data_IF_525327333727
#
_entry.id   IF_525327333727
#
_cell.length_a   1.000
_cell.length_b   1.000
_cell.length_c   1.000
_cell.angle_alpha   90.00
_cell.angle_beta   90.00
_cell.angle_gamma   90.00
#
_symmetry.space_group_name_H-M   'P 1'
#
loop_
_entity.id
_entity.type
_entity.pdbx_description
1 polymer ?
#
# COMPACT_ATOMS: atom_id res chain seq x y z
N UNK A 1 67.74 -54.71 22.22
CA UNK A 1 66.95 -54.03 23.77
C UNK A 1 66.47 -52.43 22.96
N UNK A 2 65.56 -52.40 23.07
CA UNK A 2 63.95 -50.92 22.84
C UNK A 2 64.61 -50.25 23.26
N UNK A 3 64.38 -48.61 22.01
CA UNK A 3 63.70 -47.55 22.24
C UNK A 3 63.13 -46.98 21.49
N UNK A 4 62.41 -46.39 21.02
CA UNK A 4 61.23 -45.36 20.12
C UNK A 4 62.14 -43.67 20.24
N UNK A 5 61.79 -43.01 18.93
CA UNK A 5 61.17 -42.38 19.21
C UNK A 5 61.08 -41.03 18.28
N UNK A 6 59.68 -40.61 17.46
CA UNK A 6 59.27 -39.52 17.24
C UNK A 6 59.58 -39.26 15.75
N UNK A 7 58.68 -39.18 15.08
CA UNK A 7 58.42 -38.30 13.21
C UNK A 7 57.48 -37.33 13.86
N UNK A 8 58.35 -36.06 13.79
CA UNK A 8 57.35 -34.89 13.41
C UNK A 8 56.73 -34.78 12.15
N UNK A 9 54.76 -34.45 12.44
CA UNK A 9 53.99 -34.21 11.69
C UNK A 9 53.95 -32.81 11.36
N UNK A 10 54.37 -32.49 10.16
CA UNK A 10 53.59 -30.61 9.84
C UNK A 10 51.81 -31.16 9.72
N UNK A 11 51.49 -30.24 10.93
CA UNK A 11 49.90 -30.16 10.66
C UNK A 11 49.83 -28.85 9.48
N UNK A 12 49.20 -29.25 8.66
CA UNK A 12 48.43 -28.69 7.63
C UNK A 12 47.12 -28.16 7.77
N UNK A 13 47.01 -26.82 8.90
CA UNK A 13 45.80 -26.13 9.22
C UNK A 13 45.10 -25.66 7.84
N UNK A 14 44.13 -25.93 7.46
CA UNK A 14 43.52 -25.64 6.25
C UNK A 14 42.45 -24.95 6.87
N UNK A 15 42.62 -23.48 6.41
CA UNK A 15 41.56 -22.24 7.06
C UNK A 15 40.15 -22.83 6.02
N UNK A 16 39.23 -23.27 6.29
CA UNK A 16 37.92 -22.99 5.54
C UNK A 16 37.67 -21.52 5.58
N UNK A 17 37.30 -20.90 4.69
CA UNK A 17 36.94 -19.50 4.58
C UNK A 17 35.46 -19.57 4.15
N UNK A 18 34.61 -19.91 5.44
CA UNK A 18 33.07 -19.95 5.31
C UNK A 18 32.94 -18.12 4.61
N UNK A 19 32.38 -18.43 3.21
CA UNK A 19 31.42 -17.50 2.58
C UNK A 19 30.49 -17.58 3.10
N UNK A 20 29.99 -16.86 3.70
CA UNK A 20 28.73 -16.30 4.65
C UNK A 20 27.65 -15.44 3.09
N UNK A 21 26.71 -16.87 2.95
CA UNK A 21 26.04 -16.25 1.85
C UNK A 21 24.93 -14.61 2.16
N UNK A 22 25.35 -13.89 1.72
CA UNK A 22 24.24 -13.05 1.66
C UNK A 22 22.45 -13.17 1.11
N UNK A 23 22.07 -13.89 2.24
CA UNK A 23 20.68 -14.15 1.70
C UNK A 23 19.50 -12.82 1.03
N UNK A 24 19.45 -12.47 -0.11
CA UNK A 24 18.49 -11.43 -0.49
C UNK A 24 16.88 -11.36 0.12
N UNK A 25 16.19 -10.66 1.18
CA UNK A 25 15.22 -10.95 1.31
C UNK A 25 14.48 -10.64 0.04
N UNK A 26 13.45 -11.84 0.02
CA UNK A 26 12.84 -11.85 -1.35
C UNK A 26 11.67 -10.87 -1.17
N UNK A 27 11.33 -9.67 -1.52
CA UNK A 27 9.88 -8.90 -2.20
C UNK A 27 9.10 -10.06 -2.43
N UNK A 28 8.07 -10.16 -1.67
CA UNK A 28 6.91 -10.88 -2.32
C UNK A 28 6.51 -10.06 -2.91
N UNK A 29 6.26 -10.79 -4.15
CA UNK A 29 5.44 -9.96 -5.57
C UNK A 29 4.15 -10.89 -5.35
N UNK A 30 2.77 -10.36 -5.48
CA UNK A 30 1.91 -11.13 -5.32
C UNK A 30 1.69 -11.01 -6.64
N UNK A 31 2.33 -12.06 -7.57
CA UNK A 31 1.79 -12.13 -8.95
C UNK A 31 0.95 -13.19 -8.93
N UNK A 32 -0.48 -12.00 -9.28
CA UNK A 32 -1.73 -12.62 -10.05
C UNK A 32 -1.46 -13.00 -10.78
N UNK A 33 -2.22 -14.07 -11.71
CA UNK A 33 -2.27 -15.26 -12.77
C UNK A 33 -3.06 -13.81 -13.81
N UNK A 34 -2.52 -13.54 -15.10
CA UNK A 34 -2.31 -13.13 -16.01
C UNK A 34 -4.45 -12.58 -16.51
N UNK A 35 -4.64 -14.22 -16.17
CA UNK A 35 -5.90 -13.76 -17.35
C UNK A 35 -7.19 -13.39 -15.92
N UNK A 36 -6.62 -13.20 -14.73
CA UNK A 36 -7.20 -13.18 -13.45
C UNK A 36 -7.06 -11.72 -12.94
N UNK A 37 -6.01 -10.99 -13.34
CA UNK A 37 -5.82 -9.64 -13.54
C UNK A 37 -6.21 -8.79 -14.83
N UNK A 38 -6.35 -9.57 -15.84
CA UNK A 38 -7.09 -9.15 -17.26
C UNK A 38 -8.74 -8.76 -16.72
N UNK A 39 -8.98 -9.92 -16.27
CA UNK A 39 -10.50 -10.36 -15.72
C UNK A 39 -10.60 -8.76 -14.71
N UNK A 40 -10.14 -9.19 -13.65
CA UNK A 40 -10.12 -7.30 -13.13
C UNK A 40 -10.26 -6.33 -13.53
N UNK A 41 -9.45 -5.77 -14.32
CA UNK A 41 -9.37 -4.81 -15.28
C UNK A 41 -10.46 -4.45 -16.01
N UNK A 42 -10.83 -5.38 -16.56
CA UNK A 42 -12.07 -5.01 -17.60
C UNK A 42 -13.34 -4.77 -16.84
N UNK A 43 -12.99 -5.71 -15.52
CA UNK A 43 -14.66 -4.90 -14.75
C UNK A 43 -14.42 -3.96 -13.89
N UNK A 44 -13.71 -3.61 -13.52
CA UNK A 44 -13.35 -2.32 -13.01
C UNK A 44 -13.31 -1.11 -14.18
N UNK A 45 -13.25 -1.51 -15.66
CA UNK A 45 -13.50 -0.29 -16.49
C UNK A 45 -14.96 0.03 -16.75
N UNK A 46 -15.76 -1.27 -16.38
CA UNK A 46 -17.06 -1.38 -16.10
C UNK A 46 -17.79 -0.64 -15.13
N UNK A 47 -16.93 0.32 -14.04
CA UNK A 47 -17.52 0.62 -13.07
C UNK A 47 -17.83 -0.32 -12.22
N UNK A 48 -18.04 0.34 -10.50
CA UNK A 48 -18.64 -0.18 -10.06
C UNK A 48 -18.43 -0.72 -8.80
N UNK A 49 -16.89 -0.55 -8.51
CA UNK A 49 -16.31 -0.78 -7.07
C UNK A 49 -15.51 0.38 -6.66
N UNK A 50 -14.93 0.29 -5.32
CA UNK A 50 -13.71 0.84 -4.86
C UNK A 50 -12.35 0.52 -4.73
N UNK A 51 -11.81 2.25 -5.29
CA UNK A 51 -10.37 1.61 -5.59
C UNK A 51 -9.30 2.47 -4.08
N UNK A 52 -9.44 1.34 -3.14
CA UNK A 52 -8.51 1.84 -2.12
C UNK A 52 -7.18 1.73 -2.47
N UNK A 53 -6.21 2.77 -1.97
CA UNK A 53 -4.80 2.82 -2.64
C UNK A 53 -4.08 3.01 -1.72
N UNK A 54 -3.16 2.92 -1.23
CA UNK A 54 -1.82 3.27 -0.47
C UNK A 54 -1.15 4.34 -1.38
N UNK A 55 -0.97 5.94 -0.35
CA UNK A 55 -0.25 6.54 -0.84
C UNK A 55 1.25 6.20 -1.50
N UNK A 56 1.89 6.48 -2.12
CA UNK A 56 3.05 6.80 -3.31
C UNK A 56 4.50 6.54 -1.99
N UNK A 57 5.52 6.39 -2.33
CA UNK A 57 6.61 6.33 -1.67
C UNK A 57 6.90 7.33 -0.85
N UNK A 58 6.76 7.25 0.50
CA UNK A 58 7.19 8.65 1.75
C UNK A 58 8.09 8.08 2.08
N UNK A 59 9.43 9.02 1.69
CA UNK A 59 10.68 8.31 2.79
C UNK A 59 10.85 9.86 3.12
N UNK A 60 11.06 11.18 2.83
CA UNK A 60 11.01 12.66 2.90
C UNK A 60 10.53 12.98 4.46
N UNK A 61 11.71 13.51 5.47
CA UNK A 61 11.13 13.73 6.53
C UNK A 61 10.73 12.63 7.87
N UNK A 62 9.59 13.18 8.94
CA UNK A 62 9.34 12.17 9.46
C UNK A 62 8.00 12.74 10.60
N UNK A 63 6.85 12.44 10.70
CA UNK A 63 5.56 12.47 11.17
C UNK A 63 5.98 12.78 12.66
N UNK A 64 5.66 14.31 13.07
CA UNK A 64 6.42 14.76 14.45
C UNK A 64 5.10 13.81 15.27
N UNK A 65 5.58 14.02 16.64
CA UNK A 65 4.21 13.68 17.51
C UNK A 65 2.78 14.31 17.60
N UNK A 66 2.68 15.29 17.23
CA UNK A 66 1.42 16.27 16.69
C UNK A 66 1.92 16.87 15.50
N UNK A 67 0.96 15.91 14.37
CA UNK A 67 1.26 16.17 13.00
C UNK A 67 -0.24 17.56 12.62
N UNK A 68 0.41 18.62 12.25
CA UNK A 68 -0.49 19.83 11.72
C UNK A 68 -1.08 19.12 10.16
N UNK A 69 -2.11 19.00 9.53
CA UNK A 69 -2.41 18.47 8.21
C UNK A 69 -2.72 19.78 8.04
N UNK A 70 -2.26 20.97 7.91
CA UNK A 70 -2.16 21.99 6.94
C UNK A 70 -0.64 22.51 6.92
N UNK A 71 0.35 22.19 7.86
CA UNK A 71 1.62 22.11 7.67
C UNK A 71 2.59 20.78 7.29
N UNK A 72 2.78 20.58 6.06
CA UNK A 72 3.61 19.34 5.49
C UNK A 72 4.76 19.43 6.16
N UNK A 73 5.50 20.17 6.94
CA UNK A 73 6.91 20.20 7.58
C UNK A 73 6.91 19.66 8.52
N UNK A 74 5.76 19.07 9.59
CA UNK A 74 5.20 18.74 10.57
C UNK A 74 5.12 16.87 10.36
N UNK A 75 5.28 16.58 8.79
CA UNK A 75 5.14 15.19 8.61
C UNK A 75 5.84 14.21 7.47
N UNK A 76 6.43 13.36 7.41
CA UNK A 76 6.54 12.64 6.06
C UNK A 76 5.87 12.69 4.87
N UNK A 77 6.76 12.78 4.17
CA UNK A 77 5.81 13.70 2.82
C UNK A 77 6.72 12.51 1.78
N UNK A 78 5.98 12.66 0.70
CA UNK A 78 6.57 11.66 -0.84
C UNK A 78 8.15 12.19 -0.99
N UNK A 79 8.79 10.89 -1.20
CA UNK A 79 9.98 10.93 -2.25
C UNK A 79 9.26 11.48 -3.58
N UNK A 80 10.53 11.94 -4.11
CA UNK A 80 10.24 11.96 -5.84
C UNK A 80 10.14 10.40 -6.72
N UNK A 81 10.28 9.66 -5.88
CA UNK A 81 9.91 8.09 -6.26
C UNK A 81 8.69 7.94 -6.22
N UNK A 82 7.68 8.58 -4.93
CA UNK A 82 6.17 8.28 -4.52
C UNK A 82 6.25 9.05 -5.43
N UNK A 83 6.24 10.44 -5.88
CA UNK A 83 5.74 11.62 -6.87
C UNK A 83 5.53 11.03 -8.23
N UNK A 84 6.25 10.57 -8.51
CA UNK A 84 6.18 9.69 -9.91
C UNK A 84 5.49 8.19 -9.86
N UNK A 85 5.62 7.43 -8.86
CA UNK A 85 4.52 6.47 -8.49
C UNK A 85 3.10 6.84 -8.66
N UNK A 86 2.63 8.37 -8.05
CA UNK A 86 1.95 8.56 -8.22
C UNK A 86 0.86 9.06 -9.72
N UNK A 87 2.09 9.90 -10.85
CA UNK A 87 1.77 10.29 -11.62
C UNK A 87 1.53 9.11 -12.64
N UNK A 88 2.75 7.95 -12.74
CA UNK A 88 2.11 7.15 -13.28
C UNK A 88 0.97 5.99 -13.20
N UNK A 89 1.01 5.73 -12.13
CA UNK A 89 -0.76 5.50 -11.83
C UNK A 89 -1.78 6.34 -12.87
N UNK A 90 -1.85 7.57 -12.18
CA UNK A 90 -2.62 8.34 -13.23
C UNK A 90 -2.77 8.45 -14.72
N UNK A 91 -1.33 7.80 -14.93
CA UNK A 91 -1.85 7.84 -16.38
C UNK A 91 -2.00 6.66 -16.59
N UNK A 92 -1.59 5.57 -15.98
CA UNK A 92 -1.99 4.04 -16.67
C UNK A 92 -3.77 4.19 -16.10
N UNK A 93 -4.95 4.66 -15.23
CA UNK A 93 -5.63 4.40 -15.15
C UNK A 93 -6.57 4.62 -16.27
N UNK A 94 -6.02 5.85 -16.86
CA UNK A 94 -6.16 6.77 -18.08
C UNK A 94 -5.86 6.03 -19.23
N UNK A 95 -5.23 5.47 -19.47
CA UNK A 95 -4.70 4.71 -20.73
C UNK A 95 -5.94 3.25 -20.55
N UNK A 96 -5.64 2.69 -19.75
CA UNK A 96 -6.44 1.56 -19.27
C UNK A 96 -8.32 2.33 -19.53
N UNK A 97 -8.61 3.30 -19.33
CA UNK A 97 -10.50 3.62 -19.79
C UNK A 97 -10.91 3.31 -18.22
N UNK A 98 -10.25 3.38 -17.23
CA UNK A 98 -10.83 2.94 -15.68
C UNK A 98 -11.31 4.68 -15.47
N UNK A 99 -13.21 4.19 -15.34
CA UNK A 99 -13.69 5.49 -14.86
C UNK A 99 -13.62 5.58 -13.58
N UNK A 100 -13.25 7.08 -13.56
CA UNK A 100 -13.09 7.47 -12.29
C UNK A 100 -14.44 8.72 -11.47
N UNK A 101 -15.03 8.39 -10.51
CA UNK A 101 -16.09 9.24 -9.63
C UNK A 101 -15.02 10.54 -9.06
N UNK A 102 -15.19 11.57 -9.69
CA UNK A 102 -14.74 13.35 -9.02
C UNK A 102 -15.60 13.86 -8.43
N UNK A 103 -15.28 14.18 -7.10
CA UNK A 103 -13.89 14.37 -6.42
C UNK A 103 -13.20 13.11 -5.91
N UNK A 104 -11.79 12.50 -6.34
CA UNK A 104 -11.42 11.33 -5.20
C UNK A 104 -11.31 11.72 -3.53
N UNK A 105 -11.29 10.95 -2.96
CA UNK A 105 -10.98 11.14 -1.64
C UNK A 105 -9.85 10.44 -1.21
N UNK A 106 -9.06 11.49 -0.09
CA UNK A 106 -8.19 11.31 0.20
C UNK A 106 -7.65 11.29 1.88
N UNK A 107 -7.06 10.93 2.29
CA UNK A 107 -6.25 11.48 3.81
C UNK A 107 -6.24 12.69 3.91
N UNK A 108 -6.43 13.75 5.17
CA UNK A 108 -5.53 14.55 5.52
C UNK A 108 -4.22 14.90 5.50
N UNK A 109 -3.58 13.53 5.16
CA UNK A 109 -1.70 13.69 5.53
C UNK A 109 -1.37 13.89 4.30
N UNK A 110 -0.39 15.16 3.70
CA UNK A 110 0.15 15.65 3.05
C UNK A 110 0.32 14.46 1.81
N UNK A 111 1.19 13.34 2.13
CA UNK A 111 1.49 12.65 1.20
C UNK A 111 0.38 11.85 0.79
N UNK A 112 -0.75 11.79 1.45
CA UNK A 112 -1.86 11.24 0.31
C UNK A 112 -2.67 12.05 -0.68
N UNK A 113 -2.99 13.42 -0.03
CA UNK A 113 -3.41 14.47 -0.64
C UNK A 113 -2.44 14.96 -2.05
N UNK A 114 -0.70 14.97 -1.90
CA UNK A 114 -0.18 15.12 -3.39
C UNK A 114 -0.57 13.66 -3.91
N UNK A 115 -0.33 12.70 -3.31
CA UNK A 115 -0.48 11.05 -4.58
C UNK A 115 -1.97 11.69 -5.29
N UNK A 116 -2.99 12.07 -4.52
CA UNK A 116 -3.96 12.38 -5.39
C UNK A 116 -4.61 13.26 -6.19
N UNK A 117 -3.36 14.17 -6.19
CA UNK A 117 -3.22 15.26 -6.67
C UNK A 117 -2.78 15.13 -7.72
N UNK A 118 -1.69 14.60 -8.03
CA UNK A 118 -0.90 14.16 -8.66
C UNK A 118 -1.37 13.18 -9.92
N UNK A 119 -1.96 12.05 -9.03
CA UNK A 119 -2.88 10.84 -10.22
C UNK A 119 -4.00 11.85 -10.96
N UNK A 120 -4.85 12.61 -10.23
CA UNK A 120 -6.09 12.91 -10.40
C UNK A 120 -6.23 14.30 -10.76
N UNK A 121 -5.25 15.27 -10.17
CA UNK A 121 -5.62 16.49 -11.09
C UNK A 121 -5.78 17.49 -9.70
N UNK A 122 -5.45 18.47 -9.25
CA UNK A 122 -5.50 18.97 -7.90
C UNK A 122 -6.75 19.43 -7.82
N UNK A 123 -7.67 19.97 -8.35
CA UNK A 123 -8.98 20.78 -8.37
C UNK A 123 -9.88 19.20 -8.19
N UNK A 124 -9.59 18.11 -7.72
CA UNK A 124 -10.52 16.83 -8.38
C UNK A 124 -10.29 16.01 -7.10
N UNK A 125 -9.69 16.38 -6.17
CA UNK A 125 -9.35 16.13 -4.69
C UNK A 125 -10.20 16.50 -3.61
N UNK A 126 -10.48 15.72 -2.53
CA UNK A 126 -11.68 15.75 -1.66
C UNK A 126 -11.01 15.16 -0.37
N UNK A 127 -10.82 16.24 0.87
CA UNK A 127 -9.92 15.68 2.14
C UNK A 127 -10.98 14.74 2.71
N UNK A 128 -10.90 13.67 3.14
CA UNK A 128 -11.93 12.65 4.74
C UNK A 128 -10.72 13.05 5.41
N UNK A 129 -10.98 14.01 6.61
CA UNK A 129 -10.68 13.51 8.18
C UNK A 129 -10.32 12.16 8.70
N UNK A 130 -11.57 11.30 8.57
CA UNK A 130 -11.65 10.18 9.53
C UNK A 130 -10.34 9.19 8.88
N UNK A 131 -10.27 9.22 7.76
CA UNK A 131 -8.99 8.42 7.09
C UNK A 131 -7.68 8.85 7.90
N UNK A 132 -7.47 9.51 8.79
CA UNK A 132 -6.31 10.13 9.49
C UNK A 132 -6.27 8.84 10.25
N UNK A 133 -6.78 8.66 11.20
CA UNK A 133 -6.86 7.55 12.20
C UNK A 133 -6.29 6.24 11.49
N UNK A 134 -6.58 5.53 10.47
CA UNK A 134 -6.03 4.56 9.85
C UNK A 134 -4.34 4.33 9.94
N UNK A 135 -3.81 5.69 10.53
CA UNK A 135 -2.13 5.57 10.85
C UNK A 135 -2.15 5.11 12.37
N UNK A 136 -3.20 4.76 13.11
CA UNK A 136 -3.15 4.61 14.36
C UNK A 136 -3.27 2.94 14.43
N UNK A 137 -3.36 2.51 13.55
CA UNK A 137 -3.73 1.33 13.47
C UNK A 137 -2.41 0.46 13.86
N UNK A 138 -1.35 0.43 13.57
CA UNK A 138 -0.02 0.27 13.59
C UNK A 138 0.23 0.63 15.21
N UNK A 139 -0.43 1.07 16.00
CA UNK A 139 0.20 1.58 17.40
C UNK A 139 -0.47 0.23 18.26
N UNK A 140 0.90 0.03 19.13
CA UNK A 140 0.39 -0.84 19.94
C UNK A 140 -0.15 -0.45 21.37
N UNK A 141 -0.13 1.02 21.66
CA UNK A 141 -0.72 1.93 22.58
C UNK A 141 -2.33 1.70 22.87
N UNK A 142 -2.84 2.01 21.61
CA UNK A 142 -4.00 1.91 21.47
C UNK A 142 -5.23 0.84 21.99
N UNK A 143 -6.51 1.14 22.12
CA UNK A 143 -6.80 -0.30 22.88
C UNK A 143 -7.73 -0.25 22.04
N UNK A 144 -7.93 -2.01 21.58
CA UNK A 144 -8.75 -2.79 20.97
C UNK A 144 -10.16 -2.70 20.40
N UNK A 145 -10.60 -1.56 21.14
CA UNK A 145 -11.81 -0.78 21.14
C UNK A 145 -11.46 0.77 19.82
N UNK A 146 -10.78 0.83 20.23
CA UNK A 146 -10.53 2.06 19.13
C UNK A 146 -9.82 1.62 18.19
N UNK A 147 -8.98 0.43 18.05
CA UNK A 147 -8.76 -0.35 16.85
C UNK A 147 -10.36 -0.83 15.81
N UNK A 148 -10.83 -1.15 16.56
CA UNK A 148 -12.54 -1.90 15.89
C UNK A 148 -13.27 -0.75 15.58
N UNK A 149 -13.16 0.93 16.21
CA UNK A 149 -13.58 1.76 16.24
C UNK A 149 -13.14 2.67 14.78
N UNK A 150 -12.62 2.58 14.65
CA UNK A 150 -11.22 3.30 13.32
C UNK A 150 -11.93 2.46 11.93
N UNK A 151 -11.06 0.89 12.46
CA UNK A 151 -11.86 0.39 11.42
C UNK A 151 -13.00 0.37 10.68
N UNK A 152 -14.27 0.14 11.62
CA UNK A 152 -15.71 0.06 11.47
C UNK A 152 -16.12 1.38 10.50
N UNK A 153 -15.00 2.67 11.02
CA UNK A 153 -15.32 3.62 10.36
C UNK A 153 -14.86 3.75 8.96
N UNK A 154 -13.70 2.52 8.51
CA UNK A 154 -13.60 3.46 6.92
C UNK A 154 -14.31 2.04 6.48
N UNK A 155 -14.76 1.17 7.06
CA UNK A 155 -15.42 0.23 6.25
C UNK A 155 -16.62 0.20 5.88
N UNK A 156 -17.61 1.45 6.71
CA UNK A 156 -18.48 2.56 6.25
C UNK A 156 -18.28 3.14 5.01
N UNK A 157 -17.19 3.39 4.42
CA UNK A 157 -16.96 4.38 3.24
C UNK A 157 -16.80 3.34 1.82
N UNK A 158 -16.01 2.01 2.73
CA UNK A 158 -16.33 0.86 1.72
C UNK A 158 -17.48 -0.07 1.21
N UNK A 159 -18.36 0.50 2.05
CA UNK A 159 -19.72 0.11 1.62
C UNK A 159 -20.76 0.82 0.37
N UNK A 160 -19.97 2.22 0.48
CA UNK A 160 -20.75 3.26 -0.79
C UNK A 160 -20.54 2.69 -1.79
N UNK A 161 -21.43 2.20 -2.42
CA UNK A 161 -22.09 2.11 -3.94
C UNK A 161 -21.59 3.15 -4.72
N UNK A 162 -20.33 3.31 -5.55
CA UNK A 162 -20.46 4.94 -6.40
C UNK A 162 -21.23 4.46 -7.53
N UNK A 163 -21.65 6.25 -8.03
CA UNK A 163 -22.37 6.33 -9.57
C UNK A 163 -22.18 4.95 -10.66
N UNK A 164 -23.58 4.62 -11.03
CA UNK A 164 -23.09 3.74 -12.00
C UNK A 164 -22.51 4.06 -13.22
N UNK A 165 -21.43 3.08 -13.81
CA UNK A 165 -20.29 3.28 -14.83
C UNK A 165 -18.92 4.23 -14.07
N UNK A 166 -18.81 4.29 -13.05
CA UNK A 166 -17.78 4.91 -12.05
C UNK A 166 -17.38 4.30 -11.24
N UNK A 167 -15.88 4.34 -10.92
CA UNK A 167 -15.24 3.83 -9.37
C UNK A 167 -14.83 4.83 -8.69
N UNK A 168 -15.22 4.77 -7.01
CA UNK A 168 -14.68 5.63 -5.91
C UNK A 168 -13.51 5.02 -5.93
N UNK A 169 -12.53 6.43 -5.94
CA UNK A 169 -11.11 6.07 -5.26
C UNK A 169 -10.70 7.09 -4.06
N UNK A 170 -10.08 6.02 -2.75
CA UNK A 170 -9.87 6.25 -2.01
C UNK A 170 -8.16 6.34 -1.94
N UNK A 171 -7.61 7.72 -1.81
CA UNK A 171 -5.70 7.22 -1.02
C UNK A 171 -6.09 7.62 -0.10
N UNK A 172 -5.60 6.55 0.88
CA UNK A 172 -5.13 6.43 2.37
C UNK A 172 -3.95 5.83 2.80
N UNK A 173 -3.86 5.39 3.66
CA UNK A 173 -2.34 4.22 4.04
C UNK A 173 -2.85 2.59 3.93
N UNK A 174 -1.45 2.09 4.39
CA UNK A 174 -1.80 0.59 4.48
C UNK A 174 -2.65 0.29 6.19
N UNK A 175 -3.38 -0.99 6.01
CA UNK A 175 -3.75 -1.36 7.09
C UNK A 175 -3.25 -2.51 7.54
N UNK A 176 -3.15 -2.93 9.10
CA UNK A 176 -2.20 -4.14 9.48
C UNK A 176 -3.02 -5.76 8.75
N UNK A 177 -2.32 -6.72 9.23
CA UNK A 177 -2.63 -7.61 8.05
C UNK A 177 -4.01 -8.97 8.62
N UNK A 178 -4.60 -7.94 10.05
CA UNK A 178 -5.66 -8.84 10.61
C UNK A 178 -6.75 -8.27 10.07
N UNK A 179 -6.77 -6.99 9.41
CA UNK A 179 -8.25 -6.27 8.92
C UNK A 179 -7.78 -7.10 6.97
N UNK A 180 -9.34 -6.73 6.78
CA UNK A 180 -9.38 -6.93 5.44
C UNK A 180 -9.14 -6.86 4.03
N UNK A 181 -8.88 -5.26 4.20
CA UNK A 181 -7.60 -4.41 3.11
C UNK A 181 -6.80 -5.17 3.17
N UNK A 182 -6.14 -4.69 4.43
CA UNK A 182 -4.68 -5.08 4.89
C UNK A 182 -3.62 -4.78 4.06
N UNK A 183 -2.51 -5.03 4.20
CA UNK A 183 -1.03 -4.45 3.93
C UNK A 183 -1.69 -4.50 2.37
N UNK A 184 -0.63 -2.82 1.81
CA UNK A 184 -0.72 -3.49 0.55
C UNK A 184 0.85 -1.99 0.54
N UNK A 185 1.54 -2.35 -0.34
CA UNK A 185 2.87 -1.89 -0.77
C UNK A 185 2.33 -0.20 -1.57
N UNK A 186 3.47 0.19 -1.41
CA UNK A 186 3.08 1.47 -1.93
C UNK A 186 2.29 1.66 -2.91
N UNK A 187 1.70 3.05 -3.11
CA UNK A 187 0.37 2.80 -4.71
C UNK A 187 -0.02 1.31 -4.64
N UNK A 188 0.00 0.34 -4.03
CA UNK A 188 -1.10 -1.11 -4.04
C UNK A 188 -2.16 -0.18 -3.85
N UNK A 189 -3.12 -0.91 -4.93
CA UNK A 189 -4.71 -1.13 -4.63
C UNK A 189 -5.26 -2.06 -4.27
N UNK A 190 -6.06 -2.07 -3.67
CA UNK A 190 -7.46 -3.01 -2.96
C UNK A 190 -8.67 -2.54 -3.97
N UNK A 191 -8.97 -3.62 -4.96
CA UNK A 191 -10.29 -3.58 -5.35
C UNK A 191 -11.78 -4.12 -4.84
N UNK A 192 -11.98 -3.56 -4.67
CA UNK A 192 -13.72 -3.62 -3.29
C UNK A 192 -14.65 -3.36 -4.00
N UNK A 193 -15.75 -4.52 -3.74
CA UNK A 193 -16.97 -4.59 -4.60
C UNK A 193 -17.96 -4.30 -3.29
N UNK A 194 -18.44 -2.88 -3.07
CA UNK A 194 -19.47 -2.90 -2.07
C UNK A 194 -20.63 -3.47 -2.24
N UNK A 195 -21.63 -3.75 -1.12
CA UNK A 195 -22.49 -4.22 -1.77
C UNK A 195 -23.51 -3.46 -1.11
N UNK A 196 -23.72 -2.03 -0.53
CA UNK A 196 -24.10 -0.99 0.28
C UNK A 196 -24.46 -0.95 1.39
N UNK A 197 -24.40 0.58 2.10
CA UNK A 197 -24.46 0.64 3.29
C UNK A 197 -25.26 -0.50 4.05
N UNK A 198 -24.43 -1.20 5.16
CA UNK A 198 -24.83 -2.12 6.44
C UNK A 198 -24.53 -3.64 5.83
N UNK A 199 -24.42 -3.26 4.37
CA UNK A 199 -24.32 -5.38 3.78
C UNK A 199 -22.93 -5.61 3.42
N UNK A 200 -22.13 -4.68 4.42
CA UNK A 200 -20.49 -5.15 3.80
C UNK A 200 -19.71 -4.69 2.42
N UNK A 201 -18.92 -5.32 2.36
CA UNK A 201 -17.95 -5.22 0.68
C UNK A 201 -17.74 -6.70 0.62
N UNK A 202 -16.85 -6.85 -0.27
CA UNK A 202 -16.09 -7.83 -1.16
C UNK A 202 -14.54 -7.48 -1.17
N UNK A 203 -13.46 -7.90 -1.17
CA UNK A 203 -12.23 -7.37 -1.26
C UNK A 203 -11.98 -8.54 -2.44
N UNK A 204 -11.60 -7.61 -3.81
CA UNK A 204 -11.93 -8.95 -4.97
C UNK A 204 -10.47 -8.96 -5.26
N UNK A 205 -9.72 -8.24 -5.37
CA UNK A 205 -8.02 -8.11 -5.53
C UNK A 205 -7.11 -7.71 -5.31
N UNK A 206 -6.07 -7.29 -4.82
CA UNK A 206 -5.29 -6.22 -5.05
C UNK A 206 -4.13 -6.10 -5.56
N UNK A 207 -4.07 -5.35 -6.66
CA UNK A 207 -3.39 -4.41 -7.58
C UNK A 207 -2.25 -4.26 -7.34
N UNK A 208 -1.07 -3.84 -8.29
CA UNK A 208 0.08 -3.30 -7.60
C UNK A 208 0.13 -2.00 -8.86
N UNK A 209 0.99 -0.93 -8.94
CA UNK A 209 1.04 -0.14 -9.60
C UNK A 209 1.88 -0.52 -10.81
N UNK A 210 2.44 -1.58 -11.26
CA UNK A 210 3.00 -2.55 -11.79
C UNK A 210 2.30 -3.02 -12.79
N UNK A 211 1.37 -3.96 -12.32
CA UNK A 211 0.06 -4.51 -12.79
C UNK A 211 -1.03 -3.50 -13.57
N UNK A 212 -1.08 -2.22 -13.04
CA UNK A 212 -1.91 -1.23 -14.39
C UNK A 212 -0.78 -0.88 -15.48
N UNK A 213 0.57 -0.85 -15.00
CA UNK A 213 1.54 -0.21 -16.37
C UNK A 213 1.71 -1.27 -17.59
N UNK A 214 1.12 -3.05 -16.82
CA UNK A 214 1.35 -3.68 -18.23
C UNK A 214 0.27 -3.49 -19.31
#
# INVERSE_FOLDING_TARGET
>A
MKMNKFALLPICLAIMMFVSGFQSESIVQVDVPENELAAVIHDIQKGGYILYMRHGEAAVGQDRPVVDFQDCSTQRNLSDTGREQAKLLGVSMRKLNIPVQYPVVASPYCRTRETAELAFGSGNVVVDPSLADVTKLSDSSISAAEKQNIVTQVEKMLEVVPPPGTNKVIIGHAFPTDVAVGEIPNMGTVVIKPKGPGNGYEVVQKISLQDFMR
#
